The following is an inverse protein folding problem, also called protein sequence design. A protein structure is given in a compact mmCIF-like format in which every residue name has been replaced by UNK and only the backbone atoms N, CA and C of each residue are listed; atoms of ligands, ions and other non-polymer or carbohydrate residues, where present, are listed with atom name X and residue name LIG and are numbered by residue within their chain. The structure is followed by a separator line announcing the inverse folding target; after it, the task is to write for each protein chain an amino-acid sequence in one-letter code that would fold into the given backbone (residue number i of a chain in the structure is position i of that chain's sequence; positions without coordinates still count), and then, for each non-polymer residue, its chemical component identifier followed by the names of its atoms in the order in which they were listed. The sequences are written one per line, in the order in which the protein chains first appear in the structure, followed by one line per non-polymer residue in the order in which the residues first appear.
data_IF_643637282500
#
_entry.id   IF_643637282500
#
_cell.length_a   1.000
_cell.length_b   1.000
_cell.length_c   1.000
_cell.angle_alpha   90.00
_cell.angle_beta   90.00
_cell.angle_gamma   90.00
#
_symmetry.space_group_name_H-M   'P 1'
#
loop_
_entity.id
_entity.type
_entity.pdbx_description
1 polymer ?
#
# COMPACT_ATOMS: atom_id res chain seq x y z
N UNK A 1 7.52 -2.44 7.33
CA UNK A 1 8.70 -1.20 6.46
C UNK A 1 9.93 -1.22 7.40
N UNK A 2 10.49 -0.80 8.28
CA UNK A 2 11.70 -0.51 8.76
C UNK A 2 12.71 -1.73 8.90
N UNK A 3 11.85 -2.74 8.98
CA UNK A 3 12.74 -4.19 8.98
C UNK A 3 13.15 -4.67 7.45
N UNK A 4 12.54 -4.01 6.70
CA UNK A 4 12.65 -4.24 5.06
C UNK A 4 13.90 -3.17 4.28
N UNK A 5 13.87 -2.02 5.10
CA UNK A 5 14.97 -0.57 5.06
C UNK A 5 16.07 -1.75 5.45
N UNK A 6 16.12 -2.14 6.73
CA UNK A 6 17.35 -2.84 7.21
C UNK A 6 18.47 -3.92 6.60
N UNK A 7 17.23 -4.34 6.47
CA UNK A 7 17.01 -6.13 6.42
C UNK A 7 16.68 -7.28 7.21
N UNK A 8 16.19 -7.61 7.13
CA UNK A 8 15.47 -8.69 8.21
C UNK A 8 16.50 -8.91 9.43
N UNK A 9 17.52 -9.38 8.79
CA UNK A 9 18.72 -10.00 10.15
C UNK A 9 19.26 -8.93 10.95
N UNK A 10 19.53 -8.04 9.74
CA UNK A 10 20.06 -6.46 10.56
C UNK A 10 19.29 -6.20 11.59
N UNK A 11 17.90 -5.86 11.18
CA UNK A 11 16.69 -5.77 12.23
C UNK A 11 16.42 -6.64 13.43
N UNK A 12 16.86 -7.57 13.08
CA UNK A 12 16.59 -8.35 14.43
C UNK A 12 17.48 -8.80 15.59
N UNK A 13 19.07 -8.15 15.26
CA UNK A 13 20.02 -8.44 15.57
C UNK A 13 19.85 -6.83 16.34
N UNK A 14 19.46 -5.83 15.98
CA UNK A 14 19.07 -4.46 16.73
C UNK A 14 18.04 -4.70 17.51
N UNK A 15 17.17 -5.51 17.23
CA UNK A 15 15.71 -5.55 18.34
C UNK A 15 16.61 -6.36 19.55
N UNK A 16 17.47 -7.18 19.23
CA UNK A 16 18.01 -8.23 20.38
C UNK A 16 19.22 -7.39 21.24
N UNK A 17 19.89 -6.84 20.61
CA UNK A 17 20.16 -5.89 21.47
C UNK A 17 19.42 -4.77 22.12
N UNK A 18 18.63 -4.05 21.74
CA UNK A 18 17.72 -3.21 22.54
C UNK A 18 17.21 -3.61 23.50
N UNK A 19 16.25 -4.84 23.25
CA UNK A 19 15.97 -5.44 24.67
C UNK A 19 17.30 -6.09 25.36
N UNK A 20 18.69 -6.75 25.07
CA UNK A 20 18.99 -6.82 25.74
C UNK A 20 19.92 -5.39 26.94
N UNK A 21 20.15 -4.37 26.26
CA UNK A 21 20.73 -2.68 27.07
C UNK A 21 19.75 -2.54 27.80
N UNK A 22 18.28 -2.39 27.67
CA UNK A 22 17.12 -2.24 27.78
C UNK A 22 16.37 -2.95 29.08
N UNK A 23 16.83 -4.50 29.57
CA UNK A 23 15.95 -5.47 30.31
C UNK A 23 15.83 -5.15 31.85
N UNK A 24 14.83 -5.20 32.12
CA UNK A 24 14.63 -5.41 33.28
C UNK A 24 14.08 -3.24 33.50
N UNK A 25 14.52 -3.00 32.47
CA UNK A 25 13.89 -1.36 32.77
C UNK A 25 13.17 -0.53 31.65
N UNK A 26 12.77 0.87 31.63
CA UNK A 26 11.74 1.51 30.82
C UNK A 26 12.45 1.94 29.63
N UNK A 27 11.83 2.18 28.84
CA UNK A 27 12.24 2.95 27.20
C UNK A 27 11.47 4.07 27.03
N UNK A 28 12.13 4.43 26.30
CA UNK A 28 11.26 5.76 24.94
C UNK A 28 11.61 5.48 23.65
N UNK A 29 10.76 6.01 22.41
CA UNK A 29 11.24 5.64 20.91
C UNK A 29 12.80 5.92 20.67
N UNK A 30 13.15 6.83 21.50
CA UNK A 30 14.86 7.01 21.46
C UNK A 30 15.39 5.97 21.39
N UNK A 31 15.33 5.53 22.47
CA UNK A 31 16.32 3.77 22.81
C UNK A 31 16.07 2.81 21.75
N UNK A 32 15.11 2.69 21.14
CA UNK A 32 14.74 1.69 19.73
C UNK A 32 15.09 2.50 18.87
N UNK A 33 15.28 3.48 18.38
CA UNK A 33 16.31 3.90 17.15
C UNK A 33 17.65 4.00 17.43
N UNK A 34 18.08 3.99 18.94
CA UNK A 34 19.60 4.19 18.65
C UNK A 34 19.92 2.92 18.81
N UNK A 35 19.58 1.89 19.61
CA UNK A 35 20.05 0.67 19.33
C UNK A 35 19.79 -0.15 17.92
N UNK A 36 18.81 0.35 16.86
CA UNK A 36 18.50 -0.29 15.80
C UNK A 36 19.70 0.66 14.53
N UNK A 37 19.81 2.14 15.28
CA UNK A 37 21.00 2.61 14.15
C UNK A 37 22.34 2.17 14.00
N UNK A 38 22.69 1.33 15.34
CA UNK A 38 24.09 0.52 14.67
C UNK A 38 23.86 -0.69 13.86
N UNK A 39 23.12 -1.18 13.38
CA UNK A 39 22.66 -2.34 12.42
C UNK A 39 22.02 -1.86 11.19
N UNK A 40 22.27 -0.43 10.91
CA UNK A 40 21.33 -0.06 9.36
C UNK A 40 23.25 0.58 8.57
N UNK A 41 23.10 0.51 7.22
CA UNK A 41 24.02 0.73 6.11
C UNK A 41 22.79 2.78 6.15
N UNK A 42 22.05 2.43 6.17
CA UNK A 42 21.29 3.89 5.86
C UNK A 42 21.41 5.27 6.96
N UNK A 43 22.77 5.89 6.50
CA UNK A 43 23.21 7.54 6.78
C UNK A 43 22.35 7.92 7.19
N UNK A 44 21.32 8.21 6.86
CA UNK A 44 20.02 9.33 7.46
C UNK A 44 18.85 8.28 8.19
N UNK A 45 18.89 7.20 8.95
CA UNK A 45 18.36 6.56 9.85
C UNK A 45 17.00 6.75 10.52
N UNK A 46 17.45 7.96 11.33
CA UNK A 46 17.15 8.93 12.26
C UNK A 46 16.06 9.69 12.01
N UNK A 47 16.53 10.09 10.95
CA UNK A 47 15.43 11.26 10.13
C UNK A 47 14.18 10.34 9.40
N UNK A 48 14.74 9.00 9.19
CA UNK A 48 13.64 8.41 8.14
C UNK A 48 13.00 8.16 9.52
N UNK A 49 13.09 7.69 10.47
CA UNK A 49 12.44 6.92 11.36
C UNK A 49 11.44 8.28 12.21
N UNK A 50 11.92 9.14 12.37
CA UNK A 50 11.57 10.62 12.81
C UNK A 50 10.20 11.11 11.94
N UNK A 51 10.80 10.84 10.10
CA UNK A 51 9.79 11.55 9.53
C UNK A 51 8.66 10.25 9.70
N UNK A 52 8.58 9.02 9.96
CA UNK A 52 7.41 8.31 9.74
C UNK A 52 6.83 8.08 11.26
N UNK A 53 6.88 8.33 12.69
CA UNK A 53 7.08 8.65 14.02
C UNK A 53 6.48 9.25 14.94
N UNK A 54 6.92 10.84 14.41
CA UNK A 54 6.64 11.94 14.90
C UNK A 54 5.16 12.89 13.78
N UNK A 55 5.27 12.35 12.44
CA UNK A 55 3.77 13.28 11.92
C UNK A 55 2.75 12.09 11.81
N UNK A 56 1.51 12.97 11.56
CA UNK A 56 0.19 11.96 12.17
C UNK A 56 -0.23 11.76 10.33
N UNK A 57 -0.95 10.32 10.27
CA UNK A 57 -1.44 10.17 9.02
C UNK A 57 -0.11 9.33 8.10
N UNK A 58 -0.20 9.03 6.79
CA UNK A 58 0.59 8.60 5.93
C UNK A 58 0.44 9.49 4.62
N UNK A 59 1.20 9.12 3.31
CA UNK A 59 1.19 9.44 1.72
C UNK A 59 0.48 8.40 0.99
N UNK A 60 -0.18 8.99 0.11
CA UNK A 60 -0.26 8.74 -1.38
C UNK A 60 0.45 8.82 -2.09
N UNK A 61 1.34 7.75 -2.97
CA UNK A 61 2.10 7.84 -3.75
C UNK A 61 0.93 8.17 -5.05
N UNK A 62 0.97 9.32 -6.38
CA UNK A 62 0.41 9.10 -7.36
C UNK A 62 1.70 8.86 -8.57
N UNK A 63 1.15 7.84 -9.19
CA UNK A 63 2.18 7.17 -10.20
C UNK A 63 1.28 6.68 -11.80
N UNK A 64 2.27 7.87 -12.79
CA UNK A 64 1.99 8.55 -13.62
C UNK A 64 2.79 7.99 -15.34
N UNK A 65 1.80 7.34 -15.77
CA UNK A 65 3.10 6.67 -16.93
C UNK A 65 3.23 8.21 -18.06
N UNK A 66 4.63 8.24 -18.46
CA UNK A 66 4.90 9.27 -19.40
C UNK A 66 5.92 8.87 -20.59
N UNK A 67 5.50 8.13 -21.22
CA UNK A 67 5.94 7.37 -22.77
C UNK A 67 6.59 5.51 -21.81
N UNK A 68 7.60 5.82 -21.78
CA UNK A 68 8.26 4.04 -21.52
C UNK A 68 8.88 5.56 -19.98
N UNK A 69 8.29 6.17 -19.33
CA UNK A 69 9.06 6.77 -17.89
C UNK A 69 7.61 6.26 -17.13
N UNK A 70 8.11 6.52 -15.70
CA UNK A 70 6.63 6.67 -14.55
C UNK A 70 7.18 8.00 -14.11
N UNK A 71 5.84 8.69 -13.90
CA UNK A 71 6.31 9.51 -12.76
C UNK A 71 5.85 9.45 -11.77
N UNK A 72 6.33 10.37 -10.62
CA UNK A 72 5.92 9.66 -9.19
C UNK A 72 5.45 10.90 -8.19
N UNK A 73 4.30 11.13 -7.92
CA UNK A 73 4.49 12.59 -6.61
C UNK A 73 4.13 11.79 -5.24
N UNK A 74 4.11 12.59 -4.57
CA UNK A 74 3.76 12.03 -3.05
C UNK A 74 2.61 13.33 -2.28
N UNK A 75 1.46 13.03 -1.86
CA UNK A 75 0.78 13.92 -0.67
C UNK A 75 0.23 13.59 0.09
N UNK A 76 0.01 13.70 1.27
CA UNK A 76 -0.49 13.59 2.09
C UNK A 76 -1.93 12.64 2.24
N UNK A 77 -2.16 11.39 2.24
CA UNK A 77 -3.59 11.07 2.00
C UNK A 77 -4.52 11.16 3.13
N UNK A 78 -5.83 12.23 2.83
CA UNK A 78 -6.70 12.98 4.13
C UNK A 78 -8.28 12.54 3.26
N UNK A 79 -9.08 12.20 3.76
CA UNK A 79 -10.58 11.92 3.42
C UNK A 79 -11.18 13.85 2.51
N UNK A 80 -10.75 14.70 3.61
CA UNK A 80 -11.11 16.37 3.05
C UNK A 80 -9.56 17.15 3.21
N UNK A 81 -10.03 18.26 2.83
CA UNK A 81 -8.43 18.94 2.57
C UNK A 81 -7.09 18.85 1.88
N UNK A 82 -6.13 19.45 2.16
CA UNK A 82 -4.89 19.50 1.72
C UNK A 82 -3.50 19.80 2.79
N UNK A 83 -2.56 18.95 2.30
CA UNK A 83 -1.80 18.99 3.29
C UNK A 83 -0.08 19.09 2.89
N UNK A 84 1.07 19.61 2.97
CA UNK A 84 2.24 19.61 2.75
C UNK A 84 3.48 18.43 3.18
N UNK A 85 2.61 18.31 4.39
CA UNK A 85 3.33 16.98 5.00
C UNK A 85 3.86 15.75 3.85
N UNK A 86 5.33 15.55 3.49
CA UNK A 86 6.26 14.31 2.90
C UNK A 86 6.64 13.62 3.86
N UNK A 87 6.64 12.27 3.30
CA UNK A 87 7.55 11.11 4.07
C UNK A 87 8.92 10.97 2.79
N UNK A 88 9.99 10.18 3.73
CA UNK A 88 11.15 9.46 3.41
C UNK A 88 10.28 7.91 2.99
N UNK A 89 10.01 7.85 1.82
CA UNK A 89 9.30 6.80 1.23
C UNK A 89 9.87 5.68 0.90
N UNK A 90 10.60 4.70 1.53
CA UNK A 90 11.17 3.75 0.74
C UNK A 90 10.42 2.61 -0.36
N UNK A 91 10.47 2.83 -1.46
CA UNK A 91 10.00 2.35 -2.52
C UNK A 91 10.90 0.54 -3.00
N UNK A 92 10.12 -0.51 -3.45
CA UNK A 92 10.72 -1.44 -4.39
C UNK A 92 9.68 -1.94 -5.41
N UNK A 93 9.73 -2.68 -6.37
CA UNK A 93 9.35 -2.77 -7.33
C UNK A 93 9.48 -4.03 -8.48
N UNK A 94 8.65 -4.42 -8.66
CA UNK A 94 8.73 -5.80 -10.12
C UNK A 94 7.74 -5.03 -10.94
N UNK A 95 8.58 -5.93 -12.59
CA UNK A 95 7.18 -5.80 -13.58
C UNK A 95 6.99 -7.14 -13.98
N UNK A 96 6.66 -7.35 -14.80
CA UNK A 96 6.52 -8.44 -15.73
C UNK A 96 7.58 -9.36 -16.36
N UNK A 97 8.63 -8.77 -16.87
CA UNK A 97 9.82 -8.59 -17.30
C UNK A 97 11.29 -9.38 -16.19
N UNK A 98 10.86 -9.20 -15.22
CA UNK A 98 11.32 -9.93 -13.68
C UNK A 98 11.93 -11.02 -13.92
N UNK A 99 12.57 -11.83 -13.95
CA UNK A 99 12.57 -13.16 -13.49
C UNK A 99 12.38 -13.23 -11.86
N UNK A 100 12.78 -13.29 -11.30
CA UNK A 100 12.92 -12.53 -9.31
C UNK A 100 11.48 -12.10 -9.27
N UNK A 101 10.09 -12.46 -9.98
CA UNK A 101 9.38 -11.68 -9.12
C UNK A 101 8.97 -11.97 -7.98
N UNK A 102 8.74 -10.58 -7.13
CA UNK A 102 8.19 -10.45 -5.76
C UNK A 102 9.14 -11.46 -4.59
N UNK A 103 10.57 -11.92 -4.61
CA UNK A 103 11.35 -12.21 -4.17
C UNK A 103 11.90 -10.93 -3.15
N UNK A 104 12.49 -10.39 -3.90
CA UNK A 104 13.32 -9.20 -3.88
C UNK A 104 12.16 -8.39 -2.55
N UNK A 105 12.75 -7.80 -1.94
CA UNK A 105 11.57 -7.19 -0.77
C UNK A 105 12.66 -5.70 -0.28
N UNK A 106 13.95 -5.66 0.06
CA UNK A 106 15.07 -4.82 0.17
C UNK A 106 14.38 -3.34 -0.78
N UNK A 107 14.70 -1.68 0.03
CA UNK A 107 14.80 -0.85 -0.24
C UNK A 107 15.85 -0.56 -1.66
N UNK A 108 14.85 -0.46 -2.71
CA UNK A 108 15.50 -0.65 -4.25
C UNK A 108 15.24 1.33 -4.45
N UNK A 109 14.68 2.04 -4.10
CA UNK A 109 14.58 3.12 -4.15
C UNK A 109 14.10 4.24 -3.21
N UNK A 110 14.99 5.05 -2.76
CA UNK A 110 14.41 6.68 -1.59
C UNK A 110 13.31 7.20 -2.13
N UNK A 111 12.40 7.46 -1.92
CA UNK A 111 11.84 8.72 -2.49
C UNK A 111 11.62 10.14 -1.33
N UNK A 112 12.75 10.56 -1.57
CA UNK A 112 13.10 12.07 -0.73
C UNK A 112 11.85 13.19 -0.85
N UNK A 113 11.63 13.80 0.25
CA UNK A 113 10.93 14.73 0.07
C UNK A 113 11.01 16.03 -0.70
N UNK A 114 12.18 16.32 -1.59
CA UNK A 114 12.84 16.94 -2.41
C UNK A 114 12.74 16.67 -3.63
N UNK A 115 12.87 15.59 -4.05
CA UNK A 115 11.97 14.69 -5.53
C UNK A 115 10.64 14.74 -5.78
N UNK A 116 10.72 15.75 -6.71
CA UNK A 116 9.30 15.53 -7.47
C UNK A 116 8.76 14.71 -8.76
N UNK A 117 9.58 14.06 -8.87
CA UNK A 117 9.17 12.88 -10.19
C UNK A 117 10.56 12.12 -9.75
N UNK A 118 9.90 10.30 -10.23
CA UNK A 118 10.57 9.24 -10.04
C UNK A 118 9.92 7.63 -10.86
N UNK A 119 10.96 7.37 -11.41
CA UNK A 119 10.90 6.15 -12.45
C UNK A 119 10.83 4.68 -11.34
N UNK A 120 9.34 3.77 -11.90
CA UNK A 120 9.30 2.38 -10.72
C UNK A 120 9.02 1.90 -11.76
N UNK A 121 9.03 0.31 -11.11
CA UNK A 121 7.97 -0.86 -11.80
C UNK A 121 7.38 -2.02 -10.41
N UNK A 122 6.59 -2.11 -10.19
CA UNK A 122 5.85 -2.01 -8.48
C UNK A 122 5.86 -3.51 -7.83
N UNK A 123 6.30 -3.33 -6.66
CA UNK A 123 6.14 -4.48 -5.32
C UNK A 123 6.24 -3.76 -3.70
N UNK A 124 5.62 -4.31 -2.56
CA UNK A 124 5.94 -3.89 -1.08
C UNK A 124 4.90 -4.10 -0.31
N UNK A 125 5.32 -4.80 1.10
CA UNK A 125 4.12 -4.85 2.27
C UNK A 125 4.48 -3.29 3.01
N UNK A 126 3.65 -2.16 2.45
CA UNK A 126 3.50 -1.00 2.77
C UNK A 126 2.78 -0.56 3.94
N UNK A 127 2.83 1.25 4.31
CA UNK A 127 2.72 2.06 4.84
C UNK A 127 2.12 3.32 4.06
N UNK A 128 1.86 3.16 3.03
CA UNK A 128 1.07 4.10 1.74
C UNK A 128 0.51 3.55 0.89
N UNK A 129 -0.39 4.52 0.60
CA UNK A 129 -1.46 4.09 -0.71
C UNK A 129 -0.80 4.43 -1.94
N UNK A 130 -1.55 3.93 -2.87
CA UNK A 130 -1.09 3.62 -4.57
C UNK A 130 -1.78 4.23 -5.83
N UNK A 131 -2.09 5.39 -5.64
CA UNK A 131 -3.18 6.22 -7.08
C UNK A 131 -2.52 5.71 -8.48
N UNK A 132 -2.25 5.17 -9.29
CA UNK A 132 -2.05 5.04 -10.43
C UNK A 132 -2.87 5.98 -11.53
N UNK A 133 -2.89 6.78 -12.70
CA UNK A 133 -3.04 7.27 -13.42
C UNK A 133 -3.98 6.14 -14.01
N UNK A 134 -5.40 6.42 -15.17
CA UNK A 134 -6.07 5.60 -15.90
C UNK A 134 -5.00 4.77 -16.76
N UNK A 135 -3.74 5.35 -17.17
CA UNK A 135 -3.69 4.43 -18.20
C UNK A 135 -2.71 2.71 -18.07
N UNK A 136 -2.29 2.87 -16.85
CA UNK A 136 -1.84 2.35 -15.49
C UNK A 136 -2.63 1.68 -15.04
N UNK A 137 -3.95 1.86 -14.41
CA UNK A 137 -4.57 1.57 -13.95
C UNK A 137 -5.78 0.35 -14.66
N UNK A 138 -5.60 0.76 -16.23
CA UNK A 138 -6.85 0.16 -16.90
C UNK A 138 -5.54 -0.83 -17.37
N UNK A 139 -3.97 -1.43 -17.28
CA UNK A 139 -3.33 -2.19 -17.74
C UNK A 139 -3.46 -3.07 -16.29
N UNK A 140 -3.22 -2.76 -15.36
CA UNK A 140 -3.42 -3.26 -13.81
C UNK A 140 -4.57 -3.96 -13.92
N UNK A 141 -5.66 -3.81 -14.33
CA UNK A 141 -7.22 -4.27 -14.44
C UNK A 141 -7.18 -5.51 -15.49
N UNK A 142 -6.65 -5.09 -16.61
CA UNK A 142 -6.57 -6.14 -17.80
C UNK A 142 -5.99 -7.68 -16.58
N UNK A 143 -4.62 -7.04 -16.38
CA UNK A 143 -4.31 -8.28 -15.59
C UNK A 143 -4.59 -8.83 -14.66
N UNK A 144 -4.80 -8.49 -13.92
CA UNK A 144 -6.25 -8.68 -12.83
C UNK A 144 -7.82 -9.58 -13.43
N UNK A 145 -8.03 -9.45 -14.24
CA UNK A 145 -9.36 -10.02 -14.99
C UNK A 145 -8.59 -11.67 -15.64
N UNK A 146 -7.63 -10.95 -16.44
CA UNK A 146 -7.09 -12.16 -17.48
C UNK A 146 -5.88 -13.24 -16.54
N UNK A 147 -5.30 -13.21 -15.76
CA UNK A 147 -4.69 -13.98 -14.77
C UNK A 147 -3.94 -13.10 -13.37
N UNK A 148 -4.98 -13.22 -12.42
CA UNK A 148 -5.19 -12.91 -11.43
C UNK A 148 -3.84 -12.91 -10.29
N UNK A 149 -3.06 -13.98 -10.10
CA UNK A 149 -1.84 -15.24 -9.93
C UNK A 149 -0.70 -14.37 -10.01
N UNK A 150 -0.72 -13.12 -11.79
CA UNK A 150 0.51 -12.57 -11.92
C UNK A 150 0.84 -11.33 -10.99
N UNK A 151 -0.25 -10.79 -9.73
CA UNK A 151 -0.21 -10.16 -9.55
C UNK A 151 -0.03 -10.40 -7.84
N UNK A 152 0.88 -10.72 -7.33
CA UNK A 152 1.03 -11.07 -5.60
C UNK A 152 0.01 -10.61 -5.14
N UNK A 153 -0.76 -11.69 -4.03
CA UNK A 153 -1.72 -11.78 -3.25
C UNK A 153 -2.20 -10.55 -2.56
N UNK A 154 -0.87 -9.89 -1.81
CA UNK A 154 -0.83 -9.14 -0.74
C UNK A 154 -1.09 -7.73 -1.26
N UNK A 155 -0.57 -7.49 -3.03
CA UNK A 155 -0.80 -6.41 -3.81
C UNK A 155 -1.99 -6.22 -4.23
N UNK A 156 -2.77 -7.49 -4.69
CA UNK A 156 -4.35 -7.38 -5.07
C UNK A 156 -5.62 -6.85 -3.73
N UNK A 157 -4.85 -7.26 -2.60
CA UNK A 157 -5.38 -6.75 -1.71
C UNK A 157 -5.26 -5.34 -1.37
N UNK A 158 -3.81 -4.76 -1.68
CA UNK A 158 -3.58 -3.54 -1.16
C UNK A 158 -4.59 -2.47 -2.54
N UNK A 159 -5.24 -3.20 -3.53
CA UNK A 159 -5.13 -2.56 -4.55
C UNK A 159 -6.61 -2.62 -4.31
N UNK A 160 -7.40 -3.21 -3.77
CA UNK A 160 -8.77 -3.29 -3.53
C UNK A 160 -8.89 -2.11 -2.03
N UNK A 161 -8.31 -1.96 -1.16
CA UNK A 161 -8.59 -0.83 0.12
C UNK A 161 -8.07 0.33 -0.91
N UNK A 162 -7.09 0.31 -1.39
CA UNK A 162 -6.65 2.07 -1.94
C UNK A 162 -8.26 1.87 -2.87
N UNK A 163 -8.09 1.39 -3.74
CA UNK A 163 -9.64 1.91 -4.40
C UNK A 163 -11.05 2.29 -3.99
N UNK A 164 -11.85 1.42 -2.76
CA UNK A 164 -12.35 1.75 -1.44
C UNK A 164 -11.71 3.10 -0.74
N UNK A 165 -11.02 3.37 -0.14
CA UNK A 165 -10.57 4.16 0.39
C UNK A 165 -10.48 5.98 -0.15
N UNK A 166 -9.80 5.86 -1.38
CA UNK A 166 -9.91 6.35 -2.93
C UNK A 166 -11.38 7.01 -3.01
N UNK A 167 -12.42 6.24 -3.34
CA UNK A 167 -14.18 6.44 -3.32
C UNK A 167 -14.28 7.37 -1.82
N UNK A 168 -14.23 6.75 -1.04
CA UNK A 168 -14.29 7.30 0.41
C UNK A 168 -13.55 8.64 0.37
N UNK A 169 -12.92 8.91 0.20
CA UNK A 169 -12.55 10.33 0.16
C UNK A 169 -12.54 10.95 -1.29
N UNK A 170 -13.50 10.76 -2.22
CA UNK A 170 -13.98 11.50 -3.32
C UNK A 170 -13.25 11.78 -4.52
N UNK A 171 -11.98 10.95 -4.01
CA UNK A 171 -10.46 10.63 -4.91
C UNK A 171 -10.76 9.81 -6.54
N UNK A 172 -11.73 9.19 -6.50
CA UNK A 172 -12.49 8.31 -7.61
C UNK A 172 -14.07 8.06 -7.29
N UNK A 173 -14.78 7.16 -8.27
CA UNK A 173 -16.14 7.17 -8.16
C UNK A 173 -16.23 5.73 -7.64
N UNK A 174 -17.61 5.24 -6.65
CA UNK A 174 -17.76 4.05 -6.75
C UNK A 174 -17.74 2.92 -7.99
N UNK A 175 -18.25 3.83 -9.16
CA UNK A 175 -18.70 2.80 -10.25
C UNK A 175 -17.04 2.35 -11.09
N UNK A 176 -16.11 3.36 -10.25
CA UNK A 176 -14.48 3.17 -11.19
C UNK A 176 -14.28 1.74 -10.06
N UNK A 177 -14.54 1.73 -8.22
CA UNK A 177 -14.01 0.86 -7.83
C UNK A 177 -14.88 -0.54 -8.09
N UNK A 178 -16.26 -0.86 -8.14
CA UNK A 178 -16.92 -1.76 -9.11
C UNK A 178 -16.71 -2.10 -9.98
N UNK A 179 -16.01 -1.78 -11.72
CA UNK A 179 -15.38 -2.01 -12.54
C UNK A 179 -14.48 -2.60 -12.30
N UNK A 180 -13.37 -2.50 -11.86
CA UNK A 180 -11.85 -2.82 -10.77
C UNK A 180 -12.33 -3.82 -10.30
N UNK A 181 -12.86 -3.83 -9.08
CA UNK A 181 -13.05 -5.04 -8.22
C UNK A 181 -13.47 -6.10 -8.73
N UNK A 182 -14.21 -6.39 -9.76
CA UNK A 182 -15.11 -7.42 -10.18
C UNK A 182 -13.67 -8.53 -11.03
N UNK A 183 -12.66 -8.39 -10.87
CA UNK A 183 -11.83 -9.61 -10.89
C UNK A 183 -12.04 -10.65 -9.73
N UNK A 184 -12.53 -10.00 -8.61
CA UNK A 184 -12.63 -10.91 -7.58
C UNK A 184 -13.85 -12.55 -8.26
N UNK A 185 -14.05 -12.31 -8.85
CA UNK A 185 -14.51 -13.65 -9.27
C UNK A 185 -14.05 -14.44 -10.19
N UNK A 186 -12.21 -14.17 -10.14
CA UNK A 186 -11.26 -14.92 -10.57
C UNK A 186 -10.32 -14.81 -9.41
N UNK A 187 -10.60 -14.66 -8.06
CA UNK A 187 -9.79 -14.71 -7.30
C UNK A 187 -10.01 -15.39 -6.17
N UNK A 188 -9.20 -16.43 -6.07
CA UNK A 188 -9.57 -17.17 -4.99
C UNK A 188 -9.17 -16.70 -3.70
N UNK A 189 -7.91 -16.28 -3.41
CA UNK A 189 -6.90 -15.55 -1.85
C UNK A 189 -8.08 -15.11 -1.27
N UNK A 190 -7.35 -15.36 -0.13
CA UNK A 190 -8.51 -14.64 1.15
C UNK A 190 -8.45 -13.21 1.60
N UNK A 191 -7.01 -12.61 1.31
CA UNK A 191 -6.78 -10.87 1.37
C UNK A 191 -7.20 -10.26 0.32
N UNK A 192 -7.70 -10.42 -0.89
CA UNK A 192 -8.30 -9.60 -1.89
C UNK A 192 -9.90 -9.35 -1.60
N UNK A 193 -10.43 -11.12 -0.74
CA UNK A 193 -11.84 -10.67 -0.41
C UNK A 193 -11.76 -9.87 0.97
N UNK A 194 -10.70 -10.22 1.95
CA UNK A 194 -11.30 -9.27 3.19
C UNK A 194 -10.74 -8.00 2.98
N UNK A 195 -10.20 -7.72 2.44
CA UNK A 195 -10.38 -6.08 1.91
C UNK A 195 -11.22 -6.18 1.09
N UNK A 196 -12.09 -6.56 0.22
CA UNK A 196 -13.34 -6.29 0.11
C UNK A 196 -14.45 -6.30 0.67
N UNK A 197 -14.65 -6.96 1.52
CA UNK A 197 -15.37 -6.91 2.53
C UNK A 197 -15.57 -5.90 3.55
N UNK A 198 -14.25 -5.34 3.91
CA UNK A 198 -13.56 -4.32 4.76
C UNK A 198 -14.10 -3.10 4.15
N UNK A 199 -13.97 -2.95 2.81
CA UNK A 199 -14.71 -1.97 2.04
C UNK A 199 -16.16 -1.68 1.75
N UNK A 200 -16.64 -2.91 1.12
CA UNK A 200 -18.48 -2.95 1.43
C UNK A 200 -18.91 -2.52 2.63
N UNK A 201 -18.26 -3.24 3.97
CA UNK A 201 -19.18 -2.93 4.90
C UNK A 201 -19.10 -1.47 5.15
N UNK A 202 -17.62 -0.96 5.47
CA UNK A 202 -17.64 0.59 5.41
C UNK A 202 -18.56 1.54 4.17
N UNK A 203 -18.61 0.84 3.32
CA UNK A 203 -19.72 1.23 2.18
C UNK A 203 -21.02 1.27 3.25
N UNK A 204 -21.75 0.45 3.27
CA UNK A 204 -22.92 -0.21 3.67
C UNK A 204 -22.91 0.76 4.56
N UNK A 205 -22.58 0.82 5.58
CA UNK A 205 -22.96 1.99 6.83
C UNK A 205 -22.59 3.33 6.59
N UNK A 206 -22.54 3.54 5.31
CA UNK A 206 -23.13 5.03 4.77
C UNK A 206 -24.22 5.48 3.84
N UNK A 207 -24.73 4.06 3.62
CA UNK A 207 -25.99 4.68 2.75
C UNK A 207 -26.97 4.10 3.49
N UNK A 208 -27.98 5.26 3.89
CA UNK A 208 -28.94 4.85 4.41
C UNK A 208 -30.31 4.41 3.30
N UNK A 209 -30.48 4.13 2.27
CA UNK A 209 -31.69 3.74 0.90
C UNK A 209 -31.00 2.39 1.44
N UNK A 210 -32.27 1.48 2.13
CA UNK A 210 -32.34 0.33 1.97
C UNK A 210 -32.32 -0.63 0.61
N UNK A 211 -32.63 0.11 -0.48
CA UNK A 211 -32.62 -0.48 -1.81
C UNK A 211 -31.51 -0.59 -2.19
N UNK A 212 -30.63 0.76 -2.06
CA UNK A 212 -29.21 0.91 -2.57
C UNK A 212 -28.72 -0.08 -1.51
N UNK A 213 -28.86 -0.77 -0.79
CA UNK A 213 -27.87 -1.14 0.47
C UNK A 213 -28.43 -2.62 -0.31
N UNK A 214 -29.87 -2.96 -0.12
CA UNK A 214 -30.26 -4.73 -0.99
C UNK A 214 -29.11 -5.07 -1.88
N UNK A 215 -29.26 -4.07 -3.04
CA UNK A 215 -28.94 -4.34 -4.30
C UNK A 215 -27.23 -4.71 -4.41
N UNK A 216 -26.94 -3.65 -3.17
CA UNK A 216 -25.43 -4.11 -2.92
C UNK A 216 -24.67 -4.96 -2.45
N UNK A 217 -25.31 -5.55 -1.67
CA UNK A 217 -25.46 -6.59 -0.72
C UNK A 217 -25.50 -7.83 -0.82
N UNK A 218 -27.00 -7.70 -1.88
CA UNK A 218 -27.21 -9.22 -2.12
C UNK A 218 -27.41 -9.84 -3.77
N UNK A 219 -27.18 -8.45 -4.51
CA UNK A 219 -27.23 -8.74 -5.63
C UNK A 219 -25.90 -9.10 -6.30
N UNK A 220 -25.00 -7.72 -6.29
CA UNK A 220 -23.59 -7.77 -6.70
C UNK A 220 -23.01 -8.49 -6.00
N UNK A 221 -22.80 -8.87 -4.34
CA UNK A 221 -21.58 -9.97 -3.28
C UNK A 221 -22.11 -10.69 -4.07
N UNK A 222 -23.22 -11.41 -4.15
CA UNK A 222 -23.69 -12.79 -5.12
C UNK A 222 -23.07 -12.91 -6.02
N UNK A 223 -23.14 -12.08 -6.89
CA UNK A 223 -22.39 -12.09 -8.71
C UNK A 223 -20.95 -12.08 -8.25
N UNK A 224 -20.15 -11.54 -7.53
CA UNK A 224 -18.95 -11.59 -7.21
C UNK A 224 -18.15 -12.79 -6.48
N UNK A 225 -19.34 -13.81 -5.68
CA UNK A 225 -19.18 -14.73 -5.15
C UNK A 225 -19.51 -16.33 -5.51
N UNK A 226 -20.56 -15.98 -6.25
CA UNK A 226 -21.17 -17.78 -6.85
C UNK A 226 -20.68 -18.50 -7.80
N UNK A 227 -19.74 -18.08 -8.11
CA UNK A 227 -18.76 -19.15 -8.69
C UNK A 227 -17.80 -19.74 -8.18
N UNK A 228 -16.93 -19.27 -6.64
CA UNK A 228 -16.73 -19.95 -5.84
C UNK A 228 -16.99 -20.40 -4.77
N UNK A 229 -17.79 -21.17 -4.97
CA UNK A 229 -18.54 -21.87 -4.29
C UNK A 229 -19.21 -23.69 -5.06
#
# INVERSE_FOLDING_TARGET
MIAHVMGLEQFQRGIQQYLQINKFNNTCSKDLWNSLKNFTSLNNFEDFVKNWTFQPGYPVLHVKANGQNIIITQERFLLHGTNKTKWHIPITYTTSNIEQKFTNTTTQIWFSPNNTELILKNKIIRYYRVKYDENLLRRIHSVLKTAPTNIHVLNRAQIVDDLFNFAIAEKISFAEVFDIISFLSEDVDYYPWYSAFNGFATTLQKISDQNIQKKLSVEYLWYLICDLY
#
